data_IF_532883031758
#
_entry.id   IF_532883031758
#
_cell.length_a   1.000
_cell.length_b   1.000
_cell.length_c   1.000
_cell.angle_alpha   90.00
_cell.angle_beta   90.00
_cell.angle_gamma   90.00
#
_symmetry.space_group_name_H-M   'P 1'
#
loop_
_entity.id
_entity.type
_entity.pdbx_description
1 polymer ?
#
# COMPACT_ATOMS: atom_id res chain seq x y z
N UNK A 1 -7.97 -11.19 -1.65
CA UNK A 1 -8.25 -10.42 -2.61
C UNK A 1 -9.55 -11.66 -3.54
N UNK A 2 -10.07 -11.62 -4.43
CA UNK A 2 -11.10 -12.21 -5.32
C UNK A 2 -11.00 -11.39 -6.74
N UNK A 3 -11.07 -11.74 -7.87
CA UNK A 3 -11.62 -11.35 -8.92
C UNK A 3 -12.84 -11.72 -9.66
N UNK A 4 -13.60 -10.95 -10.16
CA UNK A 4 -14.90 -10.91 -10.88
C UNK A 4 -14.82 -10.41 -11.98
N UNK A 5 -15.56 -11.04 -12.97
CA UNK A 5 -15.75 -10.50 -14.79
C UNK A 5 -16.85 -9.05 -14.81
N UNK A 6 -17.96 -9.19 -14.09
CA UNK A 6 -19.05 -8.44 -14.16
C UNK A 6 -19.14 -7.23 -13.20
N UNK A 7 -18.08 -7.25 -11.79
CA UNK A 7 -18.14 -6.52 -10.98
C UNK A 7 -19.33 -7.15 -10.27
N UNK A 8 -19.86 -8.05 -9.96
CA UNK A 8 -21.24 -9.20 -9.20
C UNK A 8 -20.96 -10.45 -8.27
N UNK A 9 -20.49 -10.75 -9.59
CA UNK A 9 -19.97 -12.14 -9.14
C UNK A 9 -18.41 -12.61 -9.33
N UNK A 10 -18.17 -12.93 -8.08
CA UNK A 10 -16.76 -13.19 -7.79
C UNK A 10 -16.36 -14.69 -7.32
N UNK A 11 -14.78 -15.06 -7.64
CA UNK A 11 -14.19 -16.29 -7.07
C UNK A 11 -13.95 -16.59 -5.98
N UNK A 12 -13.73 -17.66 -5.01
CA UNK A 12 -13.64 -17.50 -3.92
C UNK A 12 -12.33 -17.08 -3.68
N UNK A 13 -12.79 -15.87 -1.99
CA UNK A 13 -11.66 -15.07 -1.51
C UNK A 13 -10.32 -16.41 -1.18
N UNK A 14 -9.18 -15.29 -1.85
CA UNK A 14 -7.85 -15.90 -1.57
C UNK A 14 -7.01 -14.47 -0.30
N UNK A 15 -6.19 -15.35 -0.50
CA UNK A 15 -4.99 -14.83 0.66
C UNK A 15 -4.06 -13.56 -0.13
N UNK A 16 -4.08 -12.72 0.02
CA UNK A 16 -2.51 -11.72 -0.33
C UNK A 16 -1.48 -12.57 -0.03
N UNK A 17 -0.32 -12.87 -1.15
CA UNK A 17 0.61 -13.11 -0.94
C UNK A 17 1.81 -12.40 -1.93
N UNK A 18 3.15 -12.69 -1.45
CA UNK A 18 4.50 -12.44 -2.59
C UNK A 18 4.28 -13.57 -4.06
N UNK A 19 4.72 -12.79 -5.10
CA UNK A 19 5.28 -14.31 -5.82
C UNK A 19 6.03 -15.05 -5.42
N UNK A 20 6.66 -15.07 -4.57
CA UNK A 20 7.88 -16.39 -3.71
C UNK A 20 6.95 -17.22 -3.14
N UNK A 21 5.64 -16.54 -2.51
CA UNK A 21 4.24 -17.41 -2.28
C UNK A 21 3.98 -17.12 -0.84
N UNK A 22 4.97 -16.21 -0.25
CA UNK A 22 4.78 -16.00 1.30
C UNK A 22 3.41 -15.00 1.84
N UNK A 23 3.11 -14.97 2.55
CA UNK A 23 1.81 -14.04 2.50
C UNK A 23 2.18 -12.98 2.74
N UNK A 24 1.38 -11.77 2.22
CA UNK A 24 1.81 -10.45 2.50
C UNK A 24 1.72 -9.84 3.93
N UNK A 25 1.32 -9.95 4.84
CA UNK A 25 0.63 -9.90 5.93
C UNK A 25 -0.19 -8.13 6.14
N UNK A 26 -0.58 -8.27 4.98
CA UNK A 26 -1.62 -7.27 4.97
C UNK A 26 -2.78 -7.87 5.62
N UNK A 27 -3.38 -6.69 6.47
CA UNK A 27 -4.61 -7.65 7.14
C UNK A 27 -5.98 -6.20 7.79
N UNK A 28 -5.23 -4.80 7.25
CA UNK A 28 -6.21 -3.70 7.28
C UNK A 28 -6.95 -3.44 5.98
N UNK A 29 -7.70 -1.87 6.05
CA UNK A 29 -8.36 -1.68 4.99
C UNK A 29 -7.75 -0.57 4.13
N UNK A 30 -6.26 -0.63 4.67
CA UNK A 30 -5.63 0.72 3.77
C UNK A 30 -5.16 -0.32 2.36
N UNK A 31 -5.69 -0.32 1.36
CA UNK A 31 -4.98 -1.06 0.01
C UNK A 31 -6.03 0.08 -1.44
N UNK A 32 -4.73 0.72 -1.89
CA UNK A 32 -5.39 1.18 -3.48
C UNK A 32 -4.42 0.99 -4.30
N UNK A 33 -5.34 0.77 -5.47
CA UNK A 33 -4.64 0.82 -6.89
C UNK A 33 -4.17 1.77 -7.15
N UNK A 34 -2.93 1.65 -8.42
CA UNK A 34 -2.02 2.54 -8.69
C UNK A 34 -1.88 1.59 -10.35
N UNK A 35 -2.39 1.84 -11.84
CA UNK A 35 -1.98 1.78 -12.92
C UNK A 35 -0.94 3.15 -13.24
N UNK A 36 0.24 2.83 -13.39
CA UNK A 36 0.83 3.77 -14.16
C UNK A 36 2.10 2.84 -14.85
N UNK A 37 2.58 3.56 -16.54
CA UNK A 37 3.13 3.15 -17.46
C UNK A 37 3.07 1.57 -17.60
N UNK A 38 1.78 1.20 -17.74
CA UNK A 38 1.24 -0.12 -18.29
C UNK A 38 1.50 -1.02 -17.25
N UNK A 39 1.84 -0.50 -15.55
CA UNK A 39 1.98 -1.73 -14.52
C UNK A 39 0.79 -1.59 -13.74
N UNK A 40 0.49 -2.52 -12.82
CA UNK A 40 -0.51 -2.73 -11.97
C UNK A 40 0.11 -2.69 -10.56
N UNK A 41 -0.43 -1.33 -9.36
CA UNK A 41 0.69 -1.33 -7.99
C UNK A 41 -0.44 -1.35 -7.11
N UNK A 42 -0.01 -2.50 -6.26
CA UNK A 42 -0.87 -1.78 -4.72
C UNK A 42 -0.15 -1.37 -3.95
N UNK A 43 -0.72 -0.10 -3.42
CA UNK A 43 -0.38 0.27 -2.14
C UNK A 43 -1.07 -0.30 -0.98
N UNK A 44 -0.22 -0.68 0.25
CA UNK A 44 -1.28 -1.07 0.92
C UNK A 44 0.04 -1.15 2.29
N UNK A 45 -0.43 -1.42 3.59
CA UNK A 45 0.27 -1.65 4.74
C UNK A 45 0.36 -3.08 5.34
N UNK A 46 1.28 -4.01 5.54
CA UNK A 46 1.65 -5.19 6.44
C UNK A 46 2.55 -5.23 7.87
N UNK A 47 2.68 -6.41 8.12
CA UNK A 47 3.34 -6.22 9.40
C UNK A 47 4.38 -6.47 9.14
N UNK A 48 5.61 -7.08 9.86
CA UNK A 48 7.12 -7.98 9.60
C UNK A 48 8.05 -6.61 8.92
N UNK A 49 7.61 -5.57 9.49
CA UNK A 49 8.54 -4.52 8.98
C UNK A 49 8.87 -3.70 10.49
N UNK A 50 9.05 -4.59 11.15
CA UNK A 50 9.52 -3.91 12.39
C UNK A 50 8.86 -2.81 13.06
N UNK A 51 7.28 -2.55 12.50
CA UNK A 51 6.04 -2.14 13.08
C UNK A 51 4.99 -2.81 13.89
N UNK A 52 5.54 -3.56 15.11
CA UNK A 52 4.69 -3.71 15.93
C UNK A 52 4.04 -2.94 17.04
N UNK A 53 4.83 -1.72 17.17
CA UNK A 53 4.74 -0.47 17.85
C UNK A 53 3.36 -0.08 17.23
N UNK A 54 3.68 0.30 15.80
CA UNK A 54 2.33 1.12 14.95
C UNK A 54 1.01 0.15 15.40
N UNK A 55 -0.11 1.00 15.87
CA UNK A 55 -1.45 0.38 15.84
C UNK A 55 -1.95 -0.05 14.51
N UNK A 56 -2.07 -1.68 14.54
CA UNK A 56 -2.60 -2.46 13.49
C UNK A 56 -1.42 -2.46 11.89
N UNK A 57 -0.36 -2.51 12.21
CA UNK A 57 0.72 -2.03 11.84
C UNK A 57 0.27 -0.94 10.63
N UNK A 58 -0.30 0.33 10.59
CA UNK A 58 -0.59 1.43 9.58
C UNK A 58 0.59 2.51 9.47
N UNK A 59 1.62 1.78 9.53
CA UNK A 59 2.68 2.40 9.03
C UNK A 59 3.81 1.40 9.05
N UNK A 60 4.91 1.56 7.94
CA UNK A 60 4.49 2.46 7.10
C UNK A 60 3.96 1.98 5.80
N UNK A 61 3.37 3.04 4.80
CA UNK A 61 2.78 2.66 3.58
C UNK A 61 3.46 2.39 2.98
N UNK A 62 3.66 0.75 2.12
CA UNK A 62 4.05 0.41 0.92
C UNK A 62 3.65 0.32 -0.58
N UNK A 63 4.42 0.19 -1.46
CA UNK A 63 3.76 0.22 -3.03
C UNK A 63 4.80 -1.09 -3.22
N UNK A 64 4.10 -1.85 -4.23
CA UNK A 64 4.08 -2.97 -5.03
C UNK A 64 3.63 -3.27 -6.42
N UNK A 65 4.35 -3.55 -6.97
CA UNK A 65 3.94 -4.18 -8.75
C UNK A 65 3.22 -5.42 -8.50
N UNK A 66 2.11 -5.62 -8.71
CA UNK A 66 1.11 -7.07 -8.74
C UNK A 66 1.56 -7.21 -10.43
N UNK A 67 1.67 -8.65 -10.24
CA UNK A 67 1.65 -9.35 -11.79
C UNK A 67 0.02 -9.86 -11.88
N UNK A 68 -0.89 -9.06 -13.28
CA UNK A 68 -1.72 -8.83 -13.06
C UNK A 68 -2.61 -10.47 -13.27
N UNK A 69 -2.19 -11.71 -14.14
CA UNK A 69 -2.50 -13.27 -13.96
C UNK A 69 -2.78 -13.72 -12.77
N UNK A 70 -1.62 -13.51 -12.04
CA UNK A 70 -1.46 -14.41 -11.09
C UNK A 70 -1.88 -13.65 -9.72
N UNK A 71 -2.13 -11.86 -9.52
CA UNK A 71 -2.47 -11.26 -8.48
C UNK A 71 -1.29 -11.43 -7.15
N UNK A 72 -0.09 -11.71 -7.27
CA UNK A 72 0.55 -11.71 -6.33
C UNK A 72 1.38 -10.47 -6.80
N UNK A 73 2.13 -10.10 -5.11
CA UNK A 73 2.88 -8.67 -4.86
C UNK A 73 4.25 -9.00 -5.43
N UNK A 74 4.83 -8.59 -6.17
CA UNK A 74 6.47 -9.03 -6.96
C UNK A 74 7.08 -8.59 -5.80
N UNK A 75 7.61 -9.39 -5.37
CA UNK A 75 8.43 -9.15 -3.74
C UNK A 75 9.83 -8.09 -3.97
N UNK A 76 10.38 -8.37 -5.08
CA UNK A 76 11.30 -7.13 -5.36
C UNK A 76 11.28 -6.19 -5.50
N UNK A 77 9.87 -5.47 -5.95
CA UNK A 77 9.57 -4.01 -6.22
C UNK A 77 9.13 -3.68 -5.68
N UNK A 78 9.11 -4.35 -4.00
CA UNK A 78 8.38 -3.65 -2.94
C UNK A 78 8.93 -2.50 -2.35
N UNK A 79 8.42 -1.74 -1.96
CA UNK A 79 9.09 0.14 -1.53
C UNK A 79 8.45 0.48 -0.69
N UNK A 80 8.81 1.26 0.25
CA UNK A 80 8.57 1.79 1.24
C UNK A 80 7.97 3.90 0.83
N UNK A 81 6.51 3.69 0.70
CA UNK A 81 6.21 4.64 0.12
C UNK A 81 6.38 6.09 1.02
N UNK A 82 5.86 5.48 1.96
CA UNK A 82 5.72 6.64 3.17
C UNK A 82 6.21 5.68 4.15
N UNK A 83 7.28 6.63 5.09
CA UNK A 83 7.88 5.86 6.16
C UNK A 83 7.33 6.21 7.08
N UNK A 84 7.14 4.96 8.41
CA UNK A 84 6.42 5.44 9.39
C UNK A 84 8.21 6.32 10.35
N UNK A 85 7.14 6.87 10.94
CA UNK A 85 8.01 7.90 12.04
C UNK A 85 7.16 8.05 13.58
N UNK A 86 7.16 6.49 13.94
CA UNK A 86 6.17 6.07 14.95
C UNK A 86 4.72 7.07 15.21
N UNK A 87 4.25 7.16 14.44
CA UNK A 87 2.99 7.58 13.93
C UNK A 87 2.07 6.72 13.21
N UNK A 88 0.90 6.33 13.30
CA UNK A 88 0.05 5.89 12.34
C UNK A 88 -0.42 6.43 11.55
N UNK A 89 -0.57 6.12 10.12
CA UNK A 89 -0.82 6.37 9.27
C UNK A 89 -2.45 6.27 9.06
N UNK A 90 -3.50 7.17 8.72
CA UNK A 90 -4.63 7.25 8.21
C UNK A 90 -4.83 6.84 7.29
N UNK A 91 -6.67 6.82 6.82
CA UNK A 91 -6.75 6.13 5.64
C UNK A 91 -5.89 7.10 4.40
N UNK A 92 -5.28 6.11 2.85
CA UNK A 92 -4.48 7.28 2.17
C UNK A 92 -5.64 6.93 0.89
N UNK A 93 -5.21 8.33 0.14
CA UNK A 93 -5.86 8.26 -1.09
C UNK A 93 -4.97 8.12 -2.48
N UNK A 94 -5.30 7.87 -3.60
CA UNK A 94 -4.93 8.28 -4.85
C UNK A 94 -5.43 8.54 -5.60
N UNK A 95 -4.60 9.72 -6.19
CA UNK A 95 -5.60 10.93 -7.26
C UNK A 95 -4.36 10.33 -8.50
N UNK A 96 -4.77 9.84 -9.46
CA UNK A 96 -4.20 9.55 -10.94
C UNK A 96 -4.58 10.79 -11.43
N UNK A 97 -2.87 11.39 -12.06
CA UNK A 97 -2.90 12.47 -12.65
C UNK A 97 -2.87 12.44 -13.99
N UNK A 98 -2.41 11.18 -14.44
CA UNK A 98 -1.96 10.93 -15.76
C UNK A 98 -1.57 9.34 -16.13
N UNK A 99 -1.48 9.09 -17.63
CA UNK A 99 -1.05 7.30 -17.22
C UNK A 99 0.20 7.07 -16.74
N UNK A 100 1.02 8.22 -16.47
CA UNK A 100 2.20 7.70 -15.72
C UNK A 100 2.41 7.95 -14.12
N UNK A 101 1.60 9.24 -13.83
CA UNK A 101 1.48 9.72 -12.93
C UNK A 101 0.10 9.70 -11.73
N UNK A 102 0.81 9.61 -10.67
CA UNK A 102 0.01 9.83 -9.62
C UNK A 102 0.32 10.35 -8.16
N UNK A 103 -0.74 10.87 -7.49
CA UNK A 103 -0.21 11.10 -6.14
C UNK A 103 -0.85 10.55 -5.22
N UNK A 104 -0.35 10.24 -4.18
CA UNK A 104 -0.49 9.41 -2.94
C UNK A 104 -1.28 10.44 -1.68
N UNK A 105 -1.88 10.84 -1.14
CA UNK A 105 -2.31 11.32 0.59
C UNK A 105 -2.15 10.82 1.15
N UNK A 106 -1.49 10.92 2.72
CA UNK A 106 -1.74 10.44 3.77
C UNK A 106 -1.77 10.91 4.86
N UNK A 107 -2.87 11.38 5.92
CA UNK A 107 -2.42 12.06 7.10
C UNK A 107 -1.80 10.94 8.11
N UNK A 108 -0.34 11.81 9.01
CA UNK A 108 -0.51 10.90 10.29
C UNK A 108 -1.66 11.25 11.66
N UNK A 109 -1.81 10.30 12.04
CA UNK A 109 -3.20 10.24 13.13
C UNK A 109 -1.88 9.69 14.82
N UNK A 110 -2.82 10.43 16.04
CA UNK A 110 -2.23 9.46 17.23
C UNK A 110 -3.40 8.98 17.32
N UNK A 111 -3.56 7.49 17.04
CA UNK A 111 -4.21 6.46 17.80
C UNK A 111 -4.14 6.65 19.32
N UNK A 112 -4.76 5.99 19.99
CA UNK A 112 -4.83 6.19 21.35
C UNK A 112 -3.83 5.50 22.24
N UNK A 113 -3.29 4.51 21.19
CA UNK A 113 -2.56 3.39 21.83
C UNK A 113 -0.80 3.79 20.90
N UNK A 114 0.16 3.95 21.23
CA UNK A 114 1.00 4.04 20.35
C UNK A 114 2.10 5.41 21.12
N UNK A 115 3.20 5.10 21.29
CA UNK A 115 4.25 6.07 21.25
C UNK A 115 4.66 7.04 20.18
N UNK A 116 4.02 8.44 20.48
CA UNK A 116 4.64 9.58 19.62
C UNK A 116 5.80 9.96 19.84
N UNK A 117 6.84 10.35 19.22
CA UNK A 117 7.97 11.58 19.38
C UNK A 117 7.63 12.47 19.82
N UNK A 118 6.50 13.26 20.30
CA UNK A 118 5.60 14.11 20.38
C UNK A 118 6.14 15.69 19.59
N UNK A 119 5.97 15.08 18.24
CA UNK A 119 5.95 16.14 16.88
C UNK A 119 4.38 15.96 16.81
N UNK A 120 4.59 17.37 15.91
CA UNK A 120 3.06 17.50 15.32
C UNK A 120 2.75 16.32 14.15
N UNK A 121 1.94 15.95 13.82
CA UNK A 121 1.28 15.29 12.87
C UNK A 121 1.30 16.00 11.39
N UNK A 122 1.92 14.86 10.37
CA UNK A 122 1.95 15.69 9.13
C UNK A 122 1.03 15.45 8.02
N UNK A 123 0.55 16.14 7.22
CA UNK A 123 -0.16 15.35 6.15
C UNK A 123 1.26 15.20 4.56
N UNK A 124 1.00 14.18 4.21
CA UNK A 124 2.03 13.60 3.37
C UNK A 124 1.17 13.44 1.87
N UNK A 125 2.18 14.04 0.61
CA UNK A 125 1.85 13.94 -0.79
C UNK A 125 2.76 13.30 -1.20
N UNK A 126 2.68 12.52 -1.98
CA UNK A 126 3.81 11.49 -2.96
C UNK A 126 3.78 11.07 -3.76
N UNK A 127 4.28 11.59 -4.58
CA UNK A 127 4.67 11.72 -6.22
C UNK A 127 4.91 10.24 -6.55
N UNK A 128 4.32 9.62 -7.14
CA UNK A 128 4.36 8.32 -7.74
C UNK A 128 4.38 8.55 -8.99
N UNK A 129 5.85 7.99 -10.01
CA UNK A 129 6.22 7.89 -11.40
C UNK A 129 6.65 6.83 -11.95
N UNK A 130 5.78 6.12 -12.53
CA UNK A 130 6.57 5.28 -13.65
C UNK A 130 7.63 6.14 -14.11
N UNK A 131 8.93 5.38 -14.08
CA UNK A 131 9.70 5.53 -15.19
C UNK A 131 9.15 4.92 -16.85
N UNK A 132 9.77 5.53 -17.93
CA UNK A 132 9.31 5.15 -19.43
C UNK A 132 10.54 4.08 -18.95
N UNK A 133 9.77 2.84 -20.48
CA UNK A 133 11.01 2.37 -20.96
C UNK A 133 11.88 3.56 -21.57
N UNK A 134 12.92 3.05 -21.18
CA UNK A 134 14.71 3.67 -22.10
C UNK A 134 14.13 3.53 -23.72
#
# INVERSE_FOLDING_TARGET
MTRGKDGINFESIREWKFDDGTSLGSYNTQQHWITAGGGLFLIYTRKGADNDHVFRHRAPLFIGQVHPETLRVIRSTERILIPENHATLGNSGVCRLNDRESLVTCGEGLLRLGKRKGELNKVHFVRVVAEGSP
#
